data_IF_770419884977
#
_entry.id   IF_770419884977
#
_cell.length_a   1.000
_cell.length_b   1.000
_cell.length_c   1.000
_cell.angle_alpha   90.00
_cell.angle_beta   90.00
_cell.angle_gamma   90.00
#
_symmetry.space_group_name_H-M   'P 1'
#
loop_
_entity.id
_entity.type
_entity.pdbx_description
1 polymer ?
#
# COMPACT_ATOMS: atom_id res chain seq x y z
N UNK A 1 -4.34 -4.13 13.69
CA UNK A 1 -5.05 -5.23 13.14
C UNK A 1 -5.64 -4.10 12.14
N UNK A 2 -5.53 -4.27 10.56
CA UNK A 2 -6.30 -2.82 10.02
C UNK A 2 -6.46 -3.55 8.45
N UNK A 3 -7.86 -3.71 7.95
CA UNK A 3 -8.54 -4.34 6.74
C UNK A 3 -8.07 -3.27 5.47
N UNK A 4 -7.55 -3.13 5.05
CA UNK A 4 -7.56 -2.61 3.10
C UNK A 4 -7.81 -3.57 2.00
N UNK A 5 -8.96 -2.69 1.14
CA UNK A 5 -9.39 -3.27 -0.06
C UNK A 5 -9.10 -2.66 -1.09
N UNK A 6 -8.77 -3.20 -2.29
CA UNK A 6 -8.66 -2.17 -3.59
C UNK A 6 -9.46 -2.83 -4.80
N UNK A 7 -10.04 -2.07 -5.52
CA UNK A 7 -10.92 -2.65 -6.47
C UNK A 7 -10.34 -2.17 -7.91
N UNK A 8 -10.36 -2.57 -8.82
CA UNK A 8 -10.49 -2.00 -10.09
C UNK A 8 -11.76 -2.34 -10.65
N UNK A 9 -12.53 -1.38 -11.27
CA UNK A 9 -13.60 -0.81 -11.63
C UNK A 9 -13.55 0.23 -13.05
N UNK A 10 -14.14 -0.47 -14.18
CA UNK A 10 -14.04 0.26 -15.20
C UNK A 10 -12.88 1.10 -15.28
N UNK A 11 -11.59 0.89 -15.36
CA UNK A 11 -10.76 1.62 -15.50
C UNK A 11 -10.52 2.18 -14.17
N UNK A 12 -11.00 2.31 -13.10
CA UNK A 12 -11.00 3.48 -12.12
C UNK A 12 -10.36 2.35 -11.18
N UNK A 13 -9.88 2.98 -9.81
CA UNK A 13 -9.16 2.17 -8.68
C UNK A 13 -9.73 2.88 -7.61
N UNK A 14 -10.70 2.11 -6.76
CA UNK A 14 -11.20 2.40 -5.73
C UNK A 14 -10.28 1.62 -4.53
N UNK A 15 -9.91 2.10 -2.97
CA UNK A 15 -9.54 1.80 -2.06
C UNK A 15 -10.52 2.16 -0.56
N UNK A 16 -10.67 1.30 0.18
CA UNK A 16 -10.98 1.18 1.85
C UNK A 16 -10.63 0.49 2.30
N UNK A 17 -10.34 1.67 3.55
CA UNK A 17 -9.72 0.97 4.46
C UNK A 17 -10.23 1.16 5.66
N UNK A 18 -10.46 0.29 7.07
CA UNK A 18 -10.98 0.54 8.25
C UNK A 18 -10.47 1.66 9.23
N UNK A 19 -11.19 2.02 10.27
CA UNK A 19 -10.62 3.13 10.90
C UNK A 19 -10.35 2.85 12.13
N UNK A 20 -10.29 1.49 12.07
CA UNK A 20 -9.31 0.61 13.78
C UNK A 20 -7.53 1.17 13.92
N UNK A 21 -7.82 1.50 15.20
CA UNK A 21 -6.45 1.68 15.92
C UNK A 21 -6.13 0.56 16.99
N UNK A 22 -5.46 -0.01 16.86
CA UNK A 22 -5.47 -1.80 17.91
C UNK A 22 -3.84 -1.46 18.60
N UNK A 23 -3.69 -1.40 19.52
CA UNK A 23 -2.57 -1.76 20.45
C UNK A 23 -2.78 -2.89 21.67
N UNK A 24 -2.05 -4.38 21.31
CA UNK A 24 -2.44 -5.33 22.25
C UNK A 24 -3.90 -5.58 21.69
N UNK A 25 -4.26 -5.58 22.84
CA UNK A 25 -6.00 -5.92 23.29
C UNK A 25 -7.09 -4.71 22.98
N UNK A 26 -6.40 -3.76 23.51
CA UNK A 26 -6.97 -2.29 23.01
C UNK A 26 -7.39 -1.74 21.77
N UNK A 27 -8.73 -1.52 21.55
CA UNK A 27 -9.31 -0.78 20.20
C UNK A 27 -9.76 0.47 20.39
N UNK A 28 -9.05 1.59 19.33
CA UNK A 28 -9.60 2.46 19.26
C UNK A 28 -10.00 2.57 18.14
N UNK A 29 -11.50 4.12 17.67
CA UNK A 29 -11.32 4.47 16.52
C UNK A 29 -9.99 5.74 16.52
N UNK A 30 -9.55 5.61 15.21
CA UNK A 30 -8.43 6.70 14.61
C UNK A 30 -9.28 7.73 13.56
N UNK A 31 -9.11 9.25 13.91
CA UNK A 31 -9.02 10.00 13.06
C UNK A 31 -7.95 10.45 11.71
N UNK A 32 -6.92 9.48 12.12
CA UNK A 32 -5.78 9.63 11.08
C UNK A 32 -6.46 8.45 9.81
N UNK A 33 -6.34 9.22 8.49
CA UNK A 33 -6.82 8.50 7.66
C UNK A 33 -6.45 7.86 6.92
N UNK A 34 -6.20 6.09 6.58
CA UNK A 34 -5.36 5.30 6.25
C UNK A 34 -5.44 4.86 4.92
N UNK A 35 -6.05 5.65 4.20
CA UNK A 35 -5.89 6.23 2.92
C UNK A 35 -6.11 7.67 2.12
N UNK A 36 -4.80 7.95 1.35
CA UNK A 36 -4.53 8.80 1.06
C UNK A 36 -4.40 9.33 -0.57
N UNK A 37 -4.05 10.55 -1.12
CA UNK A 37 -3.77 10.39 -2.39
C UNK A 37 -2.31 11.24 -2.11
N UNK A 38 -1.00 10.83 -3.20
CA UNK A 38 0.28 11.11 -2.87
C UNK A 38 0.47 11.35 -4.76
N UNK A 39 0.40 12.96 -5.53
CA UNK A 39 0.07 12.82 -6.62
C UNK A 39 -0.62 11.66 -7.57
N UNK A 40 -0.45 11.64 -7.94
CA UNK A 40 -0.70 10.25 -9.07
C UNK A 40 -1.78 8.89 -8.55
N UNK A 41 -0.72 9.23 -7.36
CA UNK A 41 -0.94 7.44 -6.26
C UNK A 41 -2.18 7.81 -5.11
N UNK A 42 -3.08 6.64 -5.54
CA UNK A 42 -3.78 6.25 -4.38
C UNK A 42 -3.42 5.09 -3.43
N UNK A 43 -3.14 5.63 -2.00
CA UNK A 43 -2.56 4.71 -1.32
C UNK A 43 -2.99 4.65 -0.18
N UNK A 44 -3.42 2.95 0.20
CA UNK A 44 -4.08 2.83 1.30
C UNK A 44 -2.93 1.57 1.91
N UNK A 45 -3.09 1.69 3.35
CA UNK A 45 -1.97 1.42 4.51
C UNK A 45 -2.27 0.72 5.50
N UNK A 46 -1.47 -0.59 6.17
CA UNK A 46 -1.85 -1.28 6.94
C UNK A 46 -0.33 -0.87 7.65
N UNK A 47 -0.10 -2.22 8.54
CA UNK A 47 1.48 -2.42 9.40
C UNK A 47 1.63 -1.62 10.27
N UNK A 48 1.55 0.03 10.23
CA UNK A 48 2.44 1.40 10.65
C UNK A 48 1.81 3.08 10.58
N UNK A 49 1.52 3.35 11.35
CA UNK A 49 0.92 4.98 11.45
C UNK A 49 1.79 5.57 11.02
N UNK A 50 3.40 4.99 11.64
CA UNK A 50 4.09 5.70 11.57
C UNK A 50 4.39 5.59 10.02
N UNK A 51 4.81 4.46 9.10
CA UNK A 51 4.66 4.30 7.69
C UNK A 51 4.18 4.80 6.69
N UNK A 52 2.25 4.81 7.20
CA UNK A 52 1.43 5.87 6.00
C UNK A 52 2.03 6.98 6.25
N UNK A 53 2.37 7.83 7.62
CA UNK A 53 2.98 8.86 7.55
C UNK A 53 3.70 9.62 6.60
N UNK A 54 5.10 8.86 6.64
CA UNK A 54 5.77 8.67 5.72
C UNK A 54 5.70 8.49 4.48
N UNK A 55 4.72 7.97 3.82
CA UNK A 55 4.41 7.49 2.61
C UNK A 55 3.47 8.65 2.25
N UNK A 56 2.55 9.48 2.65
CA UNK A 56 1.90 10.51 2.78
C UNK A 56 2.49 11.89 2.88
N UNK A 57 3.29 12.22 3.45
CA UNK A 57 3.93 13.56 3.63
C UNK A 57 5.17 13.51 3.68
N UNK A 58 6.06 12.89 2.76
CA UNK A 58 7.31 12.74 2.52
C UNK A 58 7.73 12.24 0.98
N UNK A 59 7.08 10.95 0.50
CA UNK A 59 7.00 10.10 -0.16
C UNK A 59 7.24 10.91 -1.76
N UNK A 60 8.72 11.35 -2.25
CA UNK A 60 8.42 11.54 -3.59
C UNK A 60 9.33 10.72 -4.80
N UNK A 61 7.99 10.59 -5.92
CA UNK A 61 8.60 9.55 -6.65
C UNK A 61 8.92 10.29 -8.28
N UNK A 62 9.53 10.15 -8.72
CA UNK A 62 10.01 10.53 -10.15
C UNK A 62 8.85 10.47 -11.13
N UNK A 63 8.44 11.72 -11.91
CA UNK A 63 7.29 11.16 -13.17
C UNK A 63 7.83 10.21 -13.70
N UNK A 64 6.73 9.05 -14.34
CA UNK A 64 7.23 8.22 -15.01
C UNK A 64 7.24 8.67 -16.56
N UNK A 65 8.64 8.46 -17.75
CA UNK A 65 9.19 8.78 -18.59
C UNK A 65 7.85 8.13 -19.52
N UNK A 66 8.36 8.42 -20.64
CA UNK A 66 7.05 7.55 -21.67
C UNK A 66 7.86 6.29 -22.16
N UNK A 67 8.93 6.05 -21.78
CA UNK A 67 9.62 4.53 -22.08
C UNK A 67 8.83 3.33 -20.46
N UNK A 68 8.72 2.17 -20.79
CA UNK A 68 8.28 1.06 -20.43
C UNK A 68 6.94 1.08 -19.65
N UNK A 69 6.50 -0.03 -19.35
CA UNK A 69 5.35 -0.41 -18.79
C UNK A 69 4.88 0.22 -17.58
N UNK A 70 3.58 0.19 -16.84
CA UNK A 70 3.45 1.13 -15.35
C UNK A 70 4.26 -0.42 -14.66
N UNK A 71 4.11 -1.35 -14.58
CA UNK A 71 4.44 -2.30 -13.31
C UNK A 71 6.47 -2.36 -13.94
N UNK A 72 6.89 -2.44 -14.76
CA UNK A 72 8.25 -1.87 -14.72
C UNK A 72 8.90 -0.47 -14.18
N UNK A 73 7.78 0.50 -13.86
CA UNK A 73 8.13 1.80 -13.08
C UNK A 73 7.46 1.47 -11.69
N UNK A 74 6.82 0.72 -11.31
CA UNK A 74 6.37 0.32 -10.10
C UNK A 74 7.05 0.04 -9.18
N UNK A 75 8.22 -1.28 -9.76
CA UNK A 75 9.55 -1.66 -9.30
C UNK A 75 10.71 -0.86 -9.01
N UNK A 76 10.93 -0.38 -10.16
CA UNK A 76 12.24 0.54 -10.54
C UNK A 76 12.11 1.94 -9.92
N UNK A 77 11.06 2.21 -10.16
CA UNK A 77 10.96 3.86 -9.65
C UNK A 77 10.07 4.23 -8.09
N UNK A 78 8.65 3.76 -8.28
CA UNK A 78 8.08 3.96 -7.16
C UNK A 78 8.60 2.86 -5.77
N UNK A 79 8.77 2.40 -6.18
CA UNK A 79 9.09 1.19 -4.70
C UNK A 79 10.25 1.43 -3.92
N UNK A 80 11.26 1.69 -5.40
CA UNK A 80 12.84 2.08 -4.83
C UNK A 80 12.72 3.68 -3.97
N UNK A 81 11.82 4.38 -4.28
CA UNK A 81 11.72 5.62 -3.71
C UNK A 81 10.59 5.67 -2.45
N UNK A 82 9.64 4.55 -2.38
CA UNK A 82 9.13 4.39 -1.03
C UNK A 82 10.53 3.76 -0.14
N UNK A 83 10.70 2.55 -0.51
CA UNK A 83 12.30 2.02 0.44
C UNK A 83 13.21 2.49 0.94
N UNK A 84 13.72 3.52 -0.02
CA UNK A 84 14.53 4.73 0.53
C UNK A 84 14.37 5.75 1.37
N UNK A 85 13.09 6.12 1.10
CA UNK A 85 12.46 7.16 2.12
C UNK A 85 12.31 6.23 3.46
N UNK A 86 11.65 4.90 3.68
CA UNK A 86 11.09 4.23 4.99
C UNK A 86 12.83 3.84 5.35
N UNK A 87 13.69 3.65 4.37
CA UNK A 87 15.24 3.28 5.34
C UNK A 87 15.65 5.00 5.61
N UNK A 88 15.61 5.64 5.00
CA UNK A 88 16.41 6.97 5.26
C UNK A 88 15.51 7.63 6.71
N UNK A 89 14.66 7.61 7.08
CA UNK A 89 13.98 7.97 7.75
C UNK A 89 13.82 6.69 9.14
N UNK A 90 14.58 5.73 8.90
CA UNK A 90 14.79 4.62 10.37
C UNK A 90 13.46 3.99 10.09
N UNK A 91 12.51 3.95 9.60
CA UNK A 91 11.05 3.06 9.71
C UNK A 91 11.63 1.10 8.79
N UNK A 92 12.66 1.05 8.02
CA UNK A 92 12.52 0.06 7.58
C UNK A 92 13.38 -0.70 8.29
N UNK A 93 13.54 -2.34 7.99
CA UNK A 93 14.70 -2.99 9.20
C UNK A 93 15.36 -3.41 8.69
N UNK A 94 16.23 -4.21 9.19
CA UNK A 94 17.23 -5.29 8.46
C UNK A 94 17.21 -6.12 9.63
N UNK A 95 17.24 -7.44 9.12
CA UNK A 95 17.12 -8.94 10.38
C UNK A 95 17.38 -9.78 8.95
N UNK A 96 19.07 -10.43 9.56
CA UNK A 96 19.34 -11.83 9.38
C UNK A 96 19.65 -11.25 7.42
N UNK A 97 19.79 -10.00 7.32
CA UNK A 97 20.71 -9.40 5.95
C UNK A 97 19.10 -9.21 4.94
N UNK A 98 17.81 -9.28 5.66
CA UNK A 98 16.71 -9.24 4.94
C UNK A 98 16.03 -7.92 5.52
N UNK A 99 15.76 -7.25 4.41
CA UNK A 99 15.23 -5.48 4.72
C UNK A 99 13.70 -5.81 4.38
N UNK A 100 12.94 -5.13 5.85
CA UNK A 100 11.57 -4.99 5.55
C UNK A 100 10.98 -4.09 5.83
N UNK A 101 9.44 -3.90 5.19
CA UNK A 101 9.15 -2.27 5.32
C UNK A 101 7.75 -2.47 5.74
N UNK A 102 6.57 -2.50 4.96
CA UNK A 102 5.14 -2.95 5.79
C UNK A 102 4.12 -3.08 4.51
N UNK A 103 3.15 -3.11 4.75
CA UNK A 103 2.25 -3.89 3.49
C UNK A 103 1.10 -2.28 3.01
N UNK A 104 0.97 -1.98 2.05
CA UNK A 104 -0.22 -0.75 1.67
C UNK A 104 -0.11 -1.18 -0.04
N UNK A 105 -1.76 -0.60 -0.34
CA UNK A 105 -2.13 -0.79 -2.08
C UNK A 105 -2.09 0.42 -2.78
N UNK A 106 -1.78 0.76 -3.98
CA UNK A 106 -1.16 1.56 -4.82
C UNK A 106 -2.19 1.58 -5.62
N UNK A 107 -2.98 2.52 -6.11
CA UNK A 107 -3.77 2.83 -7.03
C UNK A 107 -3.04 3.57 -8.13
N UNK A 108 -2.66 3.30 -9.59
CA UNK A 108 -1.97 3.84 -10.20
C UNK A 108 -2.23 3.72 -11.55
N UNK A 109 -2.79 4.49 -12.33
CA UNK A 109 -3.15 4.91 -13.89
C UNK A 109 -4.19 4.00 -14.35
N UNK A 110 -5.14 3.47 -13.37
CA UNK A 110 -6.27 2.22 -13.48
C UNK A 110 -5.74 0.91 -13.28
N UNK A 111 -4.79 1.19 -12.44
CA UNK A 111 -3.81 -0.17 -11.85
C UNK A 111 -4.12 -0.42 -10.34
N UNK A 112 -4.23 -1.45 -9.73
CA UNK A 112 -4.23 -1.47 -8.35
C UNK A 112 -2.52 -3.04 -7.91
N UNK A 113 -1.82 -2.16 -7.40
CA UNK A 113 -0.39 -2.50 -7.14
C UNK A 113 -0.65 -3.58 -5.68
N UNK A 114 -0.28 -4.33 -5.11
CA UNK A 114 -0.16 -4.31 -3.68
C UNK A 114 1.59 -4.42 -3.15
N UNK A 115 1.92 -3.89 -3.04
CA UNK A 115 3.41 -3.61 -2.03
C UNK A 115 3.58 -4.35 -0.51
N UNK A 116 3.96 -5.70 -0.58
CA UNK A 116 4.77 -6.73 0.70
C UNK A 116 5.62 -6.14 1.34
N UNK A 117 5.86 -6.60 2.75
CA UNK A 117 6.59 -6.18 3.51
C UNK A 117 8.22 -6.17 3.04
N UNK A 118 8.62 -7.18 1.78
CA UNK A 118 10.41 -7.36 1.00
C UNK A 118 10.25 -6.36 0.40
N UNK A 119 8.83 -5.29 0.03
CA UNK A 119 9.43 -4.03 -1.30
C UNK A 119 8.89 -5.26 -2.52
N UNK A 120 8.44 -6.50 -2.57
CA UNK A 120 7.91 -6.64 -3.50
C UNK A 120 6.42 -6.30 -4.22
N UNK A 121 6.40 -5.87 -5.27
CA UNK A 121 5.43 -5.13 -5.85
C UNK A 121 4.87 -6.37 -6.60
N UNK A 122 2.90 -6.52 -6.33
CA UNK A 122 2.58 -7.48 -7.14
C UNK A 122 0.94 -6.70 -8.06
N UNK A 123 0.77 -6.82 -8.68
CA UNK A 123 -0.46 -7.03 -9.24
C UNK A 123 -1.19 -7.97 -9.91
N UNK A 124 -2.57 -8.44 -8.80
CA UNK A 124 -3.64 -9.75 -9.06
C UNK A 124 -4.44 -9.54 -10.25
N UNK A 125 -4.45 -10.63 -10.87
CA UNK A 125 -5.68 -10.44 -12.01
C UNK A 125 -6.86 -10.52 -11.81
N UNK A 126 -7.46 -10.58 -10.77
CA UNK A 126 -8.60 -10.90 -10.40
C UNK A 126 -8.87 -9.57 -10.06
N UNK A 127 -8.71 -8.38 -10.70
CA UNK A 127 -9.40 -7.03 -10.41
C UNK A 127 -9.28 -6.66 -9.30
N UNK A 128 -9.52 -7.18 -7.95
CA UNK A 128 -9.28 -6.98 -6.58
C UNK A 128 -8.33 -7.20 -5.81
N UNK A 129 -7.82 -6.48 -4.67
CA UNK A 129 -7.05 -7.52 -3.64
C UNK A 129 -7.15 -7.05 -2.14
N UNK A 130 -6.77 -7.35 -1.52
CA UNK A 130 -6.59 -6.85 -0.13
C UNK A 130 -5.22 -7.03 1.13
N UNK A 131 -5.03 -6.06 1.93
CA UNK A 131 -3.88 -6.53 2.72
C UNK A 131 -4.56 -6.58 4.34
N UNK A 132 -3.76 -6.32 4.89
CA UNK A 132 -3.56 -6.55 6.59
C UNK A 132 -4.37 -7.79 7.05
N UNK A 133 -4.62 -7.26 8.56
CA UNK A 133 -5.65 -8.64 9.06
C UNK A 133 -6.53 -8.92 8.90
N UNK A 134 -7.22 -8.21 8.48
CA UNK A 134 -8.65 -8.65 7.48
C UNK A 134 -8.88 -8.75 5.98
N UNK A 135 -7.74 -9.16 5.45
CA UNK A 135 -7.87 -9.09 3.70
C UNK A 135 -8.62 -10.80 3.58
N UNK A 136 -8.22 -11.80 4.35
CA UNK A 136 -9.10 -13.06 3.94
C UNK A 136 -10.33 -13.04 3.80
N UNK A 137 -10.50 -11.93 4.76
CA UNK A 137 -12.11 -11.83 4.91
C UNK A 137 -12.67 -10.67 3.79
N UNK A 138 -12.48 -9.59 3.43
CA UNK A 138 -12.58 -8.68 2.35
C UNK A 138 -12.25 -9.64 0.95
N UNK A 139 -11.25 -10.25 0.54
CA UNK A 139 -10.77 -11.31 -0.63
C UNK A 139 -12.15 -12.26 -0.98
N UNK A 140 -12.38 -12.79 0.38
CA UNK A 140 -13.43 -13.37 0.43
C UNK A 140 -14.96 -12.66 -0.03
N UNK A 141 -15.20 -12.04 0.46
CA UNK A 141 -16.61 -10.73 0.19
C UNK A 141 -16.46 -10.38 -1.42
N UNK A 142 -15.01 -10.11 -1.80
CA UNK A 142 -15.07 -9.62 -3.30
C UNK A 142 -15.27 -10.79 -4.17
N UNK A 143 -15.10 -11.80 -3.93
CA UNK A 143 -14.89 -12.64 -4.94
C UNK A 143 -16.29 -13.26 -5.13
N UNK A 144 -17.58 -13.03 -4.23
CA UNK A 144 -19.01 -13.18 -4.33
C UNK A 144 -19.32 -12.14 -5.08
N UNK A 145 -18.83 -11.03 -5.69
CA UNK A 145 -19.36 -9.62 -6.24
C UNK A 145 -18.98 -9.96 -7.72
#
# INVERSE_FOLDING_TARGET
MTCVVGLVHKGRVYVGVDSSSVQGWTRRESKVCKVFRRGPFLIGYTTSFRMGQLLEHHLAVPRQTAKGSDMTFMVTEFIESARKLLKDKGFSKVEANNESGGQFLVGYRGHLYSVESDFQVGEIGDGYDAIGSGAEFALGAMAAL
#
